data_IF_972268196505
#
_entry.id   IF_972268196505
#
_cell.length_a   1.000
_cell.length_b   1.000
_cell.length_c   1.000
_cell.angle_alpha   90.00
_cell.angle_beta   90.00
_cell.angle_gamma   90.00
#
_symmetry.space_group_name_H-M   'P 1'
#
loop_
_entity.id
_entity.type
_entity.pdbx_description
1 polymer ?
#
# COMPACT_ATOMS: atom_id res chain seq x y z
N UNK A 1 27.07 -44.08 -17.94
CA UNK A 1 26.78 -43.73 -16.52
C UNK A 1 25.63 -42.62 -17.36
N UNK A 2 24.40 -42.37 -17.22
CA UNK A 2 23.57 -41.37 -17.29
C UNK A 2 23.08 -40.38 -16.04
N UNK A 3 23.91 -39.13 -16.60
CA UNK A 3 23.92 -37.71 -15.45
C UNK A 3 22.05 -37.37 -15.62
N UNK A 4 21.35 -37.59 -14.46
CA UNK A 4 20.38 -36.52 -14.52
C UNK A 4 20.56 -35.05 -13.71
N UNK A 5 20.82 -34.39 -14.71
CA UNK A 5 20.48 -33.40 -13.98
C UNK A 5 19.40 -32.98 -13.38
N UNK A 6 19.15 -32.60 -12.16
CA UNK A 6 18.20 -31.96 -11.24
C UNK A 6 18.03 -30.35 -11.81
N UNK A 7 17.05 -30.28 -12.23
CA UNK A 7 16.76 -28.78 -12.08
C UNK A 7 15.66 -28.15 -10.90
N UNK A 8 17.03 -27.47 -10.04
CA UNK A 8 16.15 -27.03 -8.95
C UNK A 8 15.63 -25.91 -9.27
N UNK A 9 14.52 -25.41 -9.66
CA UNK A 9 14.04 -24.14 -9.95
C UNK A 9 13.61 -23.50 -8.67
N UNK A 10 13.89 -22.12 -8.52
CA UNK A 10 14.18 -21.47 -7.08
C UNK A 10 12.80 -20.83 -7.52
N UNK A 11 12.26 -21.28 -6.96
CA UNK A 11 10.81 -20.11 -6.59
C UNK A 11 11.15 -19.04 -5.45
N UNK A 12 11.73 -18.26 -5.70
CA UNK A 12 11.69 -17.01 -5.36
C UNK A 12 10.27 -16.30 -4.75
N UNK A 13 10.18 -16.38 -3.24
CA UNK A 13 9.38 -15.59 -3.01
C UNK A 13 9.05 -14.07 -3.36
N UNK A 14 8.30 -13.77 -4.19
CA UNK A 14 7.82 -12.47 -4.50
C UNK A 14 7.27 -12.24 -3.30
N UNK A 15 7.59 -10.98 -2.58
CA UNK A 15 7.15 -10.92 -1.28
C UNK A 15 6.32 -9.53 -2.14
N UNK A 16 4.87 -10.05 -2.03
CA UNK A 16 4.31 -8.68 -1.94
C UNK A 16 4.46 -7.86 -1.20
N UNK A 17 4.90 -6.78 -2.06
CA UNK A 17 5.16 -5.63 -1.69
C UNK A 17 4.20 -4.79 -1.27
N UNK A 18 3.86 -4.26 0.00
CA UNK A 18 2.97 -3.87 0.21
C UNK A 18 3.17 -2.33 0.55
N UNK A 19 2.49 -1.39 -0.76
CA UNK A 19 1.85 -0.65 -1.25
C UNK A 19 0.87 -0.02 -1.70
N UNK A 20 1.16 1.49 -0.67
CA UNK A 20 0.03 2.35 -1.84
C UNK A 20 0.41 3.30 -2.60
N UNK A 21 -0.52 3.84 -3.40
CA UNK A 21 -0.42 4.63 -4.75
C UNK A 21 -1.31 5.82 -4.07
N UNK A 22 -1.21 6.77 -3.96
CA UNK A 22 -2.46 8.21 -3.76
C UNK A 22 -2.04 8.72 -5.03
N UNK A 23 -3.35 9.26 -5.57
CA UNK A 23 -3.56 9.69 -6.88
C UNK A 23 -3.96 11.12 -6.68
N UNK A 24 -3.60 12.49 -6.96
CA UNK A 24 -3.76 14.09 -6.75
C UNK A 24 -5.11 14.31 -7.89
N UNK A 25 -5.73 15.54 -7.62
CA UNK A 25 -6.61 15.37 -8.75
C UNK A 25 -5.99 16.28 -10.25
N UNK A 26 -4.72 16.81 -9.98
CA UNK A 26 -4.04 16.95 -11.22
C UNK A 26 -3.41 16.15 -11.57
N UNK A 27 -3.79 14.96 -11.61
CA UNK A 27 -2.75 13.68 -11.75
C UNK A 27 -2.20 12.80 -11.49
N UNK A 28 -1.25 14.05 -10.51
CA UNK A 28 0.67 13.32 -9.96
C UNK A 28 0.05 12.79 -9.09
N UNK A 29 1.01 11.38 -8.61
CA UNK A 29 0.55 10.39 -7.83
C UNK A 29 2.00 10.17 -7.21
N UNK A 30 1.86 9.62 -5.71
CA UNK A 30 3.11 8.96 -4.64
C UNK A 30 2.50 7.54 -4.42
N UNK A 31 3.48 6.97 -4.67
CA UNK A 31 3.97 5.88 -3.67
C UNK A 31 4.74 5.66 -2.86
N UNK A 32 3.95 4.59 -1.86
CA UNK A 32 4.99 4.51 -0.55
C UNK A 32 4.51 3.32 -0.02
N UNK A 33 5.23 2.76 0.79
CA UNK A 33 5.41 1.21 0.70
C UNK A 33 6.63 0.37 0.88
N UNK A 34 6.77 -0.64 0.67
CA UNK A 34 7.89 -1.71 1.05
C UNK A 34 7.81 -2.36 2.62
N UNK A 35 7.10 -1.48 3.58
CA UNK A 35 7.14 -2.40 4.94
C UNK A 35 5.72 -2.09 5.37
N UNK A 36 5.47 -2.51 6.37
CA UNK A 36 4.20 -2.70 7.29
C UNK A 36 4.88 -1.27 8.02
N UNK A 37 3.88 -0.09 8.26
CA UNK A 37 4.34 0.99 9.24
C UNK A 37 2.66 2.11 8.80
N UNK A 38 3.48 3.77 9.99
CA UNK A 38 2.73 4.42 9.47
C UNK A 38 3.50 5.68 8.79
N UNK A 39 2.38 6.20 7.49
CA UNK A 39 3.08 7.01 6.55
C UNK A 39 2.07 8.32 6.43
N UNK A 40 2.70 9.28 7.24
CA UNK A 40 1.91 10.19 6.91
C UNK A 40 2.23 11.22 5.05
N UNK A 41 1.24 11.81 4.81
CA UNK A 41 0.56 12.33 3.97
C UNK A 41 0.33 13.96 3.83
N UNK A 42 1.14 14.40 2.96
CA UNK A 42 0.39 15.80 2.71
C UNK A 42 -0.04 16.07 1.40
N UNK A 43 -1.76 16.60 1.23
CA UNK A 43 -1.99 16.96 -0.17
C UNK A 43 -3.05 16.60 -0.34
N UNK A 44 -4.27 17.27 -1.22
CA UNK A 44 -5.25 16.23 -1.39
C UNK A 44 -5.65 15.17 -2.31
N UNK A 45 -5.24 14.16 -2.45
CA UNK A 45 -5.48 12.53 -2.55
C UNK A 45 -6.99 12.37 -2.97
N UNK A 46 -7.25 12.00 -3.73
CA UNK A 46 -8.34 11.74 -4.39
C UNK A 46 -9.01 10.31 -4.42
N UNK A 47 -7.83 9.97 -4.63
CA UNK A 47 -8.14 8.27 -5.23
C UNK A 47 -6.48 7.47 -4.56
N UNK A 48 -6.98 6.25 -4.42
CA UNK A 48 -5.52 5.45 -3.68
C UNK A 48 -6.10 4.41 -4.50
N UNK A 49 -4.37 3.66 -4.47
CA UNK A 49 -4.64 2.06 -5.26
C UNK A 49 -4.04 1.46 -3.65
N UNK A 50 -4.26 0.14 -3.19
CA UNK A 50 -3.67 -0.50 -2.15
C UNK A 50 -3.43 -2.06 -3.30
N UNK A 51 -2.12 -2.44 -2.74
CA UNK A 51 -1.44 -3.87 -3.06
C UNK A 51 -2.03 -4.75 -2.92
N UNK A 52 -2.11 -6.28 -3.23
CA UNK A 52 -3.04 -7.13 -2.88
C UNK A 52 -2.21 -7.68 -1.89
N UNK A 53 -3.42 -8.26 -0.86
CA UNK A 53 -3.20 -8.47 0.01
C UNK A 53 -3.09 -7.42 1.60
N UNK A 54 -2.75 -6.26 0.93
CA UNK A 54 -2.56 -5.27 1.93
C UNK A 54 -3.58 -4.43 2.37
N UNK A 55 -4.22 -4.03 3.60
CA UNK A 55 -4.85 -3.39 4.38
C UNK A 55 -4.58 -2.03 4.52
N UNK A 56 -5.03 -0.69 4.29
CA UNK A 56 -4.53 0.31 4.63
C UNK A 56 -5.92 1.28 5.41
N UNK A 57 -5.46 1.69 6.55
CA UNK A 57 -5.79 2.30 7.79
C UNK A 57 -5.42 3.39 7.80
N UNK A 58 -6.86 4.67 7.32
CA UNK A 58 -6.71 6.14 7.23
C UNK A 58 -7.03 6.94 8.39
N UNK A 59 -6.10 7.37 8.82
CA UNK A 59 -6.63 8.43 10.01
C UNK A 59 -6.20 10.14 10.12
N UNK A 60 -6.88 10.66 10.74
CA UNK A 60 -7.21 12.11 10.93
C UNK A 60 -6.31 12.61 11.74
N UNK A 61 -5.32 12.26 12.22
CA UNK A 61 -3.86 12.68 12.32
C UNK A 61 -2.40 12.23 11.60
N UNK A 62 -1.36 12.86 11.89
CA UNK A 62 -0.52 12.07 11.16
C UNK A 62 0.66 10.88 11.54
N UNK A 63 0.19 10.62 12.70
CA UNK A 63 0.67 9.57 13.46
C UNK A 63 0.06 8.13 13.47
N UNK A 64 -0.99 8.05 12.94
CA UNK A 64 -1.79 6.86 12.98
C UNK A 64 -2.71 6.50 14.38
N UNK A 65 -2.21 7.48 15.63
CA UNK A 65 -2.79 7.43 16.90
C UNK A 65 -3.89 8.36 17.31
N UNK A 66 -4.56 9.07 15.87
CA UNK A 66 -5.89 9.76 15.97
C UNK A 66 -7.03 8.57 15.22
N UNK A 67 -7.96 9.20 15.51
CA UNK A 67 -9.12 8.58 14.70
C UNK A 67 -8.96 7.86 13.82
N UNK A 68 -9.01 6.16 13.26
CA UNK A 68 -9.45 5.67 12.37
C UNK A 68 -10.31 6.40 11.37
N UNK A 69 -10.12 7.12 10.32
CA UNK A 69 -11.75 7.71 9.67
C UNK A 69 -12.38 6.91 8.16
N UNK A 70 -11.51 5.68 7.86
CA UNK A 70 -11.18 5.01 7.17
C UNK A 70 -10.48 3.80 6.55
N UNK A 71 -11.33 3.21 5.77
CA UNK A 71 -9.84 1.99 5.65
C UNK A 71 -10.11 0.99 4.40
N UNK A 72 -9.45 0.77 3.81
CA UNK A 72 -9.27 0.20 2.08
C UNK A 72 -8.58 -1.57 2.20
N UNK A 73 -9.04 -2.17 1.66
CA UNK A 73 -8.25 -3.16 1.33
C UNK A 73 -7.49 -2.91 -0.29
N UNK A 74 -7.28 -4.34 -0.57
CA UNK A 74 -6.57 -4.23 -2.58
C UNK A 74 -6.99 -3.64 -3.41
N UNK A 75 -6.89 -3.11 -4.11
CA UNK A 75 -7.35 -2.27 -5.21
C UNK A 75 -7.83 -1.11 -5.75
N UNK A 76 -8.38 -0.36 -6.22
CA UNK A 76 -8.47 0.97 -6.66
C UNK A 76 -9.56 1.07 -5.35
N UNK A 77 -9.64 2.69 -4.83
CA UNK A 77 -10.72 3.12 -4.95
C UNK A 77 -10.94 4.65 -4.50
N UNK A 78 -11.63 5.76 -4.37
CA UNK A 78 -12.05 6.36 -4.11
C UNK A 78 -12.16 7.55 -2.80
N UNK A 79 -11.13 8.16 -2.78
CA UNK A 79 -11.00 9.20 -1.18
C UNK A 79 -12.33 9.34 -0.63
N UNK A 80 -12.98 9.28 0.47
CA UNK A 80 -14.14 9.83 0.82
C UNK A 80 -14.47 11.07 1.35
N UNK A 81 -13.00 11.72 1.67
CA UNK A 81 -12.27 12.92 2.05
C UNK A 81 -10.75 13.40 2.19
N UNK A 82 -10.13 14.25 2.33
CA UNK A 82 -8.82 14.24 2.74
C UNK A 82 -8.06 13.62 3.46
N UNK A 83 -7.31 13.22 3.30
CA UNK A 83 -6.46 12.20 4.47
C UNK A 83 -5.32 12.81 5.35
N UNK A 84 -4.72 12.05 6.37
CA UNK A 84 -3.82 13.09 6.81
C UNK A 84 -2.78 11.66 7.06
N UNK A 85 -2.93 10.75 7.53
CA UNK A 85 -2.13 9.22 7.65
C UNK A 85 -2.69 8.43 6.83
N UNK A 86 -1.94 7.13 6.66
CA UNK A 86 -2.28 6.12 6.56
C UNK A 86 -1.65 4.77 7.54
N UNK A 87 -1.85 3.32 7.58
CA UNK A 87 -1.00 2.27 8.57
C UNK A 87 -1.63 1.18 7.54
N UNK A 88 -0.47 0.76 6.62
CA UNK A 88 -0.32 -0.17 6.17
C UNK A 88 -0.18 -1.65 7.20
N UNK A 89 -0.75 -2.44 6.87
CA UNK A 89 -0.81 -3.79 7.79
C UNK A 89 -1.13 -4.77 6.62
#
# INVERSE_FOLDING_TARGET
MKVTAFLFVLITSTSAEFWIEGTRPDGTFSLAGGTTGCFATYGPFTKVEVSEGTIALFYDDLSCKGKQIWDATEGMHQLPRQINSYLLL
#
